data_IF_377251733102
#
_entry.id   IF_377251733102
#
_cell.length_a   1.000
_cell.length_b   1.000
_cell.length_c   1.000
_cell.angle_alpha   90.00
_cell.angle_beta   90.00
_cell.angle_gamma   90.00
#
_symmetry.space_group_name_H-M   'P 1'
#
loop_
_entity.id
_entity.type
_entity.pdbx_description
1 polymer ?
#
# COMPACT_ATOMS: atom_id res chain seq x y z
N UNK A 1 2.80 -1.81 -18.17
CA UNK A 1 2.79 -2.78 -17.44
C UNK A 1 1.97 -3.99 -18.04
N UNK A 2 0.45 -4.19 -17.88
CA UNK A 2 -0.48 -5.24 -18.88
C UNK A 2 0.11 -5.68 -20.08
N UNK A 3 0.32 -4.86 -20.70
CA UNK A 3 0.98 -5.23 -22.57
C UNK A 3 2.78 -6.02 -22.06
N UNK A 4 3.30 -5.22 -21.27
CA UNK A 4 5.19 -5.12 -21.22
C UNK A 4 5.39 -6.15 -20.12
N UNK A 5 4.79 -7.34 -19.16
CA UNK A 5 4.84 -7.88 -18.51
C UNK A 5 5.94 -7.25 -17.33
N UNK A 6 6.37 -6.05 -17.07
CA UNK A 6 7.04 -5.79 -16.27
C UNK A 6 6.37 -5.67 -14.82
N UNK A 7 7.34 -5.79 -13.74
CA UNK A 7 7.13 -5.77 -12.41
C UNK A 7 6.82 -4.24 -11.99
N UNK A 8 5.02 -4.70 -11.39
CA UNK A 8 4.96 -2.89 -10.71
C UNK A 8 4.03 -3.65 -9.35
N UNK A 9 3.88 -2.45 -8.51
CA UNK A 9 3.70 -2.45 -7.30
C UNK A 9 2.71 -1.42 -7.06
N UNK A 10 1.38 -1.54 -6.23
CA UNK A 10 0.87 -0.22 -5.72
C UNK A 10 0.51 -0.14 -4.30
N UNK A 11 1.23 0.58 -3.49
CA UNK A 11 1.84 1.18 -2.37
C UNK A 11 0.81 2.26 -1.72
N UNK A 12 -0.46 2.11 -1.07
CA UNK A 12 -0.95 2.79 -0.23
C UNK A 12 -0.01 3.73 1.03
N UNK A 13 1.09 4.79 0.44
CA UNK A 13 1.65 5.57 0.98
C UNK A 13 0.81 6.79 1.58
N UNK A 14 0.18 7.55 0.85
CA UNK A 14 -0.27 8.64 1.53
C UNK A 14 -1.98 8.27 2.00
N UNK A 15 -2.52 9.22 2.27
CA UNK A 15 -4.18 9.39 3.07
C UNK A 15 -4.79 10.62 2.59
N UNK A 16 -5.92 11.50 1.81
CA UNK A 16 -6.61 12.42 1.69
C UNK A 16 -7.28 12.68 3.16
N UNK A 17 -7.39 14.36 3.25
CA UNK A 17 -7.95 14.85 4.33
C UNK A 17 -9.23 14.08 4.84
N UNK A 18 -10.04 13.75 3.74
CA UNK A 18 -11.02 12.67 3.70
C UNK A 18 -10.99 11.35 4.10
N UNK A 19 -10.03 10.97 4.56
CA UNK A 19 -9.64 9.53 4.85
C UNK A 19 -9.53 8.54 3.88
N UNK A 20 -9.03 8.98 2.77
CA UNK A 20 -9.57 8.19 1.30
C UNK A 20 -7.78 7.52 0.82
N UNK A 21 -7.42 5.76 0.78
CA UNK A 21 -6.00 5.85 0.48
C UNK A 21 -5.47 6.30 -0.91
N UNK A 22 -4.57 6.82 -1.61
CA UNK A 22 -3.65 7.22 -2.26
C UNK A 22 -2.60 6.56 -2.81
N UNK A 23 -3.28 5.07 -3.78
CA UNK A 23 -2.00 4.51 -4.28
C UNK A 23 -0.76 5.15 -5.31
N UNK A 24 0.24 4.56 -4.25
CA UNK A 24 1.53 5.23 -5.79
C UNK A 24 2.24 3.82 -6.60
N UNK A 25 2.15 4.31 -7.67
CA UNK A 25 2.38 2.98 -8.59
C UNK A 25 3.89 2.72 -8.91
N UNK A 26 5.11 1.63 -8.48
CA UNK A 26 5.94 1.86 -9.23
C UNK A 26 6.14 0.49 -9.96
N UNK A 27 7.45 0.99 -11.04
CA UNK A 27 7.65 -0.21 -11.55
C UNK A 27 8.65 -0.30 -12.29
N UNK A 28 9.06 -1.17 -12.66
CA UNK A 28 10.40 -1.74 -12.45
C UNK A 28 10.70 -2.69 -13.63
N UNK A 29 12.45 -2.79 -14.59
CA UNK A 29 12.45 -3.44 -15.44
C UNK A 29 12.32 -4.83 -15.56
N UNK A 30 12.10 -5.34 -16.66
CA UNK A 30 12.03 -6.90 -16.34
C UNK A 30 12.81 -7.68 -15.63
N UNK A 31 12.79 -8.45 -15.03
CA UNK A 31 13.65 -9.10 -14.22
C UNK A 31 14.26 -8.84 -12.59
N UNK A 32 13.73 -7.15 -12.40
CA UNK A 32 13.95 -6.53 -11.15
C UNK A 32 12.84 -6.58 -9.98
N UNK A 33 12.22 -7.50 -10.00
CA UNK A 33 11.39 -8.06 -8.95
C UNK A 33 11.74 -8.00 -7.53
N UNK A 34 12.94 -8.30 -7.23
CA UNK A 34 13.57 -8.23 -5.87
C UNK A 34 14.20 -6.80 -5.46
N UNK A 35 14.32 -5.65 -6.73
CA UNK A 35 14.40 -4.33 -6.13
C UNK A 35 13.35 -3.72 -5.87
N UNK A 36 12.21 -4.01 -6.45
CA UNK A 36 10.84 -3.44 -6.31
C UNK A 36 10.13 -3.83 -4.88
N UNK A 37 10.70 -5.40 -4.66
CA UNK A 37 10.25 -5.67 -3.19
C UNK A 37 10.88 -4.93 -1.98
N UNK A 38 12.31 -4.46 -2.57
CA UNK A 38 13.71 -3.85 -1.51
C UNK A 38 13.23 -2.88 -1.17
N UNK A 39 12.51 -1.70 -2.30
CA UNK A 39 12.26 -0.89 -2.30
C UNK A 39 10.67 -0.48 -1.37
N UNK A 40 10.03 -1.24 -1.81
CA UNK A 40 8.42 -1.45 -1.06
C UNK A 40 8.82 -1.40 0.48
N UNK A 41 9.43 -2.28 0.76
CA UNK A 41 10.24 -2.63 2.41
C UNK A 41 10.59 -1.56 2.71
N UNK A 42 11.44 -0.35 2.27
CA UNK A 42 11.95 0.40 3.12
C UNK A 42 10.92 1.62 3.21
N UNK A 43 10.17 1.85 1.82
CA UNK A 43 9.21 2.54 1.97
C UNK A 43 7.72 2.41 3.17
N UNK A 44 7.94 0.93 2.90
CA UNK A 44 6.77 0.45 4.15
C UNK A 44 7.15 1.36 5.63
N UNK A 45 8.59 0.85 5.55
CA UNK A 45 9.01 1.38 7.12
C UNK A 45 9.53 2.87 7.58
N UNK A 46 9.87 3.45 6.09
CA UNK A 46 9.74 5.14 6.49
C UNK A 46 8.01 5.77 6.40
N UNK A 47 7.17 5.02 6.03
CA UNK A 47 5.32 5.53 6.11
C UNK A 47 4.80 4.22 6.44
N UNK A 48 4.66 3.51 7.53
CA UNK A 48 4.26 2.33 7.84
C UNK A 48 2.39 2.75 7.76
N UNK A 49 1.65 2.00 6.79
CA UNK A 49 0.35 1.72 6.47
C UNK A 49 -0.14 0.23 7.19
N UNK A 50 0.06 -0.30 7.89
CA UNK A 50 -0.45 -1.77 8.77
C UNK A 50 -1.52 -1.45 9.71
N UNK A 51 -1.30 -0.30 10.23
CA UNK A 51 -1.93 0.22 11.26
C UNK A 51 -3.71 0.71 10.56
N UNK A 52 -3.49 1.29 9.14
CA UNK A 52 -4.52 1.89 8.43
C UNK A 52 -5.63 0.96 7.99
N UNK A 53 -6.70 1.05 8.70
CA UNK A 53 -8.08 0.12 8.46
C UNK A 53 -8.80 1.21 8.16
N UNK A 54 -9.72 0.98 7.22
CA UNK A 54 -10.98 1.69 6.48
C UNK A 54 -11.90 1.52 7.69
N UNK A 55 -12.97 2.24 7.75
CA UNK A 55 -13.53 2.74 8.60
C UNK A 55 -14.93 1.37 8.76
N UNK A 56 -15.04 0.91 7.22
CA UNK A 56 -15.99 -0.35 7.05
C UNK A 56 -14.48 -1.50 6.79
N UNK A 57 -14.45 -2.41 7.92
CA UNK A 57 -13.83 -2.88 7.81
C UNK A 57 -14.48 -4.17 8.90
N UNK A 58 -13.52 -5.51 8.82
CA UNK A 58 -13.91 -6.50 10.63
C UNK A 58 -13.17 -6.02 10.92
N UNK A 59 -12.16 -5.41 10.97
CA UNK A 59 -11.36 -4.86 12.12
C UNK A 59 -12.15 -4.11 12.79
N UNK A 60 -12.48 -2.90 12.22
CA UNK A 60 -13.36 -2.04 13.19
C UNK A 60 -14.87 -2.35 13.14
N UNK A 61 -15.61 -3.38 12.56
CA UNK A 61 -16.45 -4.07 13.07
C UNK A 61 -16.50 -4.71 14.67
N UNK A 62 -15.32 -5.21 15.12
CA UNK A 62 -15.63 -5.70 16.05
C UNK A 62 -14.66 -5.41 17.29
N UNK A 63 -14.44 -3.87 16.83
CA UNK A 63 -13.90 -3.00 18.39
C UNK A 63 -15.18 -2.51 19.40
N UNK A 64 -14.88 -3.10 20.46
CA UNK A 64 -16.10 -2.57 21.31
C UNK A 64 -15.78 -1.32 22.12
N UNK A 65 -14.88 -0.44 21.74
CA UNK A 65 -14.97 1.15 22.10
C UNK A 65 -15.17 1.96 21.47
N UNK A 66 -15.54 1.81 20.00
CA UNK A 66 -15.65 2.79 19.08
C UNK A 66 -17.40 3.37 18.61
N UNK A 67 -18.03 2.85 19.95
CA UNK A 67 -19.94 3.30 19.91
C UNK A 67 -19.81 4.60 20.14
#
# INVERSE_FOLDING_TARGET
YNVSGNPAISLPLHMTPDNLPIGVMLGSKFGNEALLISLASQLEEALPWNNRHPDVSAWNLTDPNRS
#
